data_IF_664617202131
#
_entry.id   IF_664617202131
#
_cell.length_a   1.000
_cell.length_b   1.000
_cell.length_c   1.000
_cell.angle_alpha   90.00
_cell.angle_beta   90.00
_cell.angle_gamma   90.00
#
_symmetry.space_group_name_H-M   'P 1'
#
loop_
_entity.id
_entity.type
_entity.pdbx_description
1 polymer ?
#
# COMPACT_ATOMS: atom_id res chain seq x y z
N UNK A 1 5.99 3.74 16.51
CA UNK A 1 4.45 3.33 17.38
C UNK A 1 3.60 2.87 16.09
N UNK A 2 3.58 1.61 16.01
CA UNK A 2 2.86 1.31 14.93
C UNK A 2 1.57 1.35 15.04
N UNK A 3 1.01 1.43 13.65
CA UNK A 3 -0.84 0.88 13.95
C UNK A 3 -1.31 -0.21 14.40
N UNK A 4 -2.30 -0.14 15.46
CA UNK A 4 -2.53 -1.19 16.20
C UNK A 4 -3.51 -1.55 15.21
N UNK A 5 -4.59 -2.75 15.56
CA UNK A 5 -5.35 -3.54 14.90
C UNK A 5 -7.10 -2.59 14.57
N UNK A 6 -7.46 -2.10 15.79
CA UNK A 6 -8.21 -1.13 15.32
C UNK A 6 -8.32 0.17 14.29
N UNK A 7 -6.73 0.76 14.20
CA UNK A 7 -6.37 1.54 13.18
C UNK A 7 -6.42 0.82 11.63
N UNK A 8 -5.82 -0.78 11.87
CA UNK A 8 -5.69 -1.35 10.47
C UNK A 8 -7.07 -1.36 9.72
N UNK A 9 -7.98 -1.76 10.72
CA UNK A 9 -8.90 -1.78 10.47
C UNK A 9 -10.16 -0.73 9.47
N UNK A 10 -10.05 0.35 10.26
CA UNK A 10 -10.26 1.38 9.58
C UNK A 10 -9.73 2.16 8.72
N UNK A 11 -8.35 2.51 8.86
CA UNK A 11 -7.53 2.64 7.20
C UNK A 11 -7.85 1.79 5.94
N UNK A 12 -8.13 0.19 6.53
CA UNK A 12 -8.85 -0.75 5.36
C UNK A 12 -10.15 -0.53 4.71
N UNK A 13 -11.06 0.00 5.81
CA UNK A 13 -12.42 0.61 5.35
C UNK A 13 -12.47 1.71 4.30
N UNK A 14 -11.41 2.85 4.65
CA UNK A 14 -11.46 3.97 4.00
C UNK A 14 -10.37 3.78 2.90
N UNK A 15 -9.69 2.61 2.90
CA UNK A 15 -8.91 2.30 1.24
C UNK A 15 -9.39 1.53 0.74
N UNK A 16 -10.70 0.55 0.96
CA UNK A 16 -11.74 0.55 0.39
C UNK A 16 -13.10 1.42 -0.49
N UNK A 17 -13.28 2.38 0.38
CA UNK A 17 -13.96 2.57 -0.12
C UNK A 17 -14.00 4.06 -1.07
N UNK A 18 -12.65 4.14 -1.05
CA UNK A 18 -11.85 4.96 -2.06
C UNK A 18 -10.88 4.23 -3.04
N UNK A 19 -10.58 3.40 -3.17
CA UNK A 19 -9.53 2.47 -4.17
C UNK A 19 -10.26 1.44 -5.05
N UNK A 20 -11.30 0.50 -4.71
CA UNK A 20 -12.17 -0.15 -5.31
C UNK A 20 -12.09 0.31 -6.96
N UNK A 21 -12.36 -0.82 -7.40
CA UNK A 21 -12.51 -0.35 -9.43
C UNK A 21 -11.89 0.73 -9.83
N UNK A 22 -10.57 1.24 -9.29
CA UNK A 22 -9.38 2.09 -9.58
C UNK A 22 -8.39 1.02 -9.93
N UNK A 23 -8.16 1.99 -11.36
CA UNK A 23 -6.69 0.94 -11.62
C UNK A 23 -5.40 1.91 -11.25
N UNK A 24 -4.04 1.30 -10.96
CA UNK A 24 -3.03 1.33 -10.88
C UNK A 24 -2.23 2.23 -12.57
N UNK A 25 -2.63 3.33 -12.50
CA UNK A 25 -1.40 4.02 -13.71
C UNK A 25 -0.10 4.20 -13.66
N UNK A 26 0.28 4.31 -12.32
CA UNK A 26 1.66 4.32 -11.84
C UNK A 26 2.35 4.27 -10.58
N UNK A 27 3.26 4.19 -10.27
CA UNK A 27 3.52 4.15 -9.14
C UNK A 27 4.88 4.47 -8.68
N UNK A 28 5.48 5.15 -7.54
CA UNK A 28 7.10 5.35 -7.52
C UNK A 28 7.40 5.16 -5.82
N UNK A 29 8.40 4.24 -5.97
CA UNK A 29 8.95 3.79 -5.15
C UNK A 29 10.09 4.64 -4.08
N UNK A 30 10.59 4.83 -3.12
CA UNK A 30 11.53 5.89 -2.35
C UNK A 30 11.74 4.83 -0.94
N UNK A 31 13.07 5.46 -0.92
CA UNK A 31 14.02 4.81 0.00
C UNK A 31 14.44 3.92 0.09
N UNK A 32 14.23 3.18 -1.01
CA UNK A 32 13.89 1.28 -1.16
C UNK A 32 15.44 0.51 -0.54
N UNK A 33 16.64 1.32 -0.72
CA UNK A 33 17.85 0.71 -0.07
C UNK A 33 17.57 0.28 1.26
N UNK A 34 17.03 1.67 1.98
CA UNK A 34 16.84 1.42 3.26
C UNK A 34 15.56 0.48 3.70
N UNK A 35 14.54 0.58 3.29
CA UNK A 35 13.54 -0.23 3.75
C UNK A 35 13.50 -1.64 2.76
N UNK A 36 14.81 -2.20 2.17
CA UNK A 36 15.38 -3.54 1.63
C UNK A 36 15.98 -3.87 2.82
N UNK A 37 16.77 -3.38 3.52
CA UNK A 37 17.62 -3.78 4.83
C UNK A 37 16.84 -4.01 6.14
N UNK A 38 16.21 -3.68 5.86
CA UNK A 38 15.37 -3.62 7.52
C UNK A 38 13.93 -5.01 6.87
N UNK A 39 14.18 -5.26 5.53
CA UNK A 39 12.94 -6.38 5.46
C UNK A 39 11.51 -6.02 5.13
N UNK A 40 11.32 -4.32 4.48
CA UNK A 40 9.84 -3.78 4.11
C UNK A 40 9.62 -4.08 3.03
N UNK A 41 10.10 -4.13 1.98
CA UNK A 41 10.55 -4.18 0.78
C UNK A 41 10.87 -5.86 0.12
N UNK A 42 10.01 -5.91 -0.87
CA UNK A 42 11.01 -7.33 -1.68
C UNK A 42 12.47 -6.56 -2.27
N UNK A 43 12.92 -7.89 -2.04
CA UNK A 43 14.67 -7.71 -2.66
C UNK A 43 14.49 -7.54 -4.31
N UNK A 44 13.73 -7.83 -4.75
CA UNK A 44 13.50 -7.57 -6.00
C UNK A 44 12.77 -6.43 -6.34
N UNK A 45 13.40 -5.26 -7.14
CA UNK A 45 11.91 -4.08 -7.19
C UNK A 45 11.11 -4.41 -8.75
N UNK A 46 11.99 -5.90 -9.60
CA UNK A 46 10.65 -6.27 -10.74
C UNK A 46 9.59 -6.80 -10.03
N UNK A 47 9.26 -7.33 -8.73
CA UNK A 47 8.25 -7.68 -8.28
C UNK A 47 7.35 -6.58 -8.62
N UNK A 48 7.33 -5.10 -8.17
CA UNK A 48 6.40 -4.27 -8.21
C UNK A 48 5.92 -4.09 -9.86
N UNK A 49 6.67 -4.09 -10.73
CA UNK A 49 6.33 -4.34 -11.89
C UNK A 49 4.63 -4.57 -12.64
N UNK A 50 4.32 -5.95 -12.26
CA UNK A 50 3.34 -6.67 -12.37
C UNK A 50 1.75 -5.72 -12.20
N UNK A 51 2.25 -4.58 -11.03
CA UNK A 51 0.88 -3.97 -10.54
C UNK A 51 0.44 -2.93 -11.31
N UNK A 52 1.18 -2.40 -12.39
CA UNK A 52 0.71 -1.62 -13.55
C UNK A 52 -0.42 -2.01 -14.38
N UNK A 53 -1.60 -1.30 -14.25
CA UNK A 53 -2.28 -1.77 -15.06
C UNK A 53 -3.42 -2.35 -14.10
N UNK A 54 -3.11 -2.53 -12.95
CA UNK A 54 -4.22 -4.05 -12.30
C UNK A 54 -5.07 -3.05 -11.80
N UNK A 55 -6.14 -3.11 -11.76
CA UNK A 55 -7.59 -2.41 -10.53
C UNK A 55 -7.42 -3.47 -9.00
N UNK A 56 -7.85 -2.20 -8.02
CA UNK A 56 -8.36 -2.79 -7.10
C UNK A 56 -9.10 -3.85 -6.81
N UNK A 57 -9.72 -4.98 -6.43
CA UNK A 57 -10.57 -6.03 -6.11
C UNK A 57 -11.55 -5.93 -5.00
N UNK A 58 -10.26 -5.52 -4.11
CA UNK A 58 -10.72 -5.64 -2.28
C UNK A 58 -9.81 -5.06 -1.33
N UNK A 59 -9.87 -4.54 -0.41
CA UNK A 59 -9.25 -4.37 0.84
C UNK A 59 -9.21 -4.39 1.70
N UNK A 60 -8.64 -4.59 2.84
CA UNK A 60 -8.95 -5.55 3.99
C UNK A 60 -7.53 -5.64 5.01
N UNK A 61 -8.05 -5.52 6.12
CA UNK A 61 -7.05 -5.86 7.09
C UNK A 61 -6.89 -6.93 8.10
N UNK A 62 -5.34 -7.31 7.92
CA UNK A 62 -5.09 -9.13 8.26
C UNK A 62 -3.90 -8.72 9.71
N UNK A 63 -4.67 -8.15 11.01
CA UNK A 63 -4.00 -7.34 12.05
C UNK A 63 -3.26 -5.67 11.69
N UNK A 64 -1.88 -6.11 11.70
CA UNK A 64 -1.88 -4.41 11.32
C UNK A 64 -1.01 -4.31 9.99
N UNK A 65 -1.52 -5.03 9.42
CA UNK A 65 -1.38 -5.37 7.76
C UNK A 65 -2.53 -5.51 7.11
N UNK A 66 -2.19 -4.43 6.06
CA UNK A 66 -3.46 -4.10 4.97
C UNK A 66 -3.05 -4.88 3.62
N UNK A 67 -3.47 -5.96 3.46
CA UNK A 67 -4.09 -6.12 1.64
C UNK A 67 -4.63 -5.47 0.92
N UNK A 68 -4.23 -5.31 -0.02
CA UNK A 68 -5.07 -4.71 -1.26
C UNK A 68 -4.74 -6.38 -2.18
N UNK A 69 -6.19 -6.64 -2.95
CA UNK A 69 -6.37 -7.02 -3.59
C UNK A 69 -6.16 -6.60 -5.14
N UNK A 70 -5.83 -7.25 -6.03
CA UNK A 70 -5.44 -6.50 -7.30
C UNK A 70 -6.63 -7.82 -7.87
N UNK A 71 -6.32 -7.70 -9.26
CA UNK A 71 -7.17 -8.12 -10.58
C UNK A 71 -5.74 -9.08 -10.85
N UNK A 72 -6.18 -10.37 -11.10
CA UNK A 72 -5.19 -11.21 -11.60
C UNK A 72 -4.51 -12.03 -10.45
N UNK A 73 -5.35 -12.17 -9.40
CA UNK A 73 -4.94 -12.62 -7.52
C UNK A 73 -3.79 -12.48 -7.25
N UNK A 74 -3.13 -10.60 -7.85
CA UNK A 74 -1.99 -10.21 -7.07
C UNK A 74 -2.72 -9.54 -5.92
N UNK A 75 -1.37 -9.58 -4.97
CA UNK A 75 -1.97 -8.57 -3.66
C UNK A 75 -0.40 -7.65 -3.18
N UNK A 76 -1.04 -6.26 -3.12
CA UNK A 76 0.12 -5.57 -2.51
C UNK A 76 -0.45 -5.48 -1.02
N UNK A 77 1.04 -5.44 -0.21
CA UNK A 77 1.06 -5.58 0.98
C UNK A 77 1.16 -4.67 1.66
N UNK A 78 0.77 -3.49 2.81
CA UNK A 78 0.89 -2.29 3.29
C UNK A 78 1.04 -2.68 4.49
N UNK A 79 1.99 -2.52 5.34
CA UNK A 79 2.44 -2.65 6.59
C UNK A 79 2.84 -1.15 7.15
N UNK A 80 2.05 -0.70 7.59
CA UNK A 80 2.84 0.93 8.24
C UNK A 80 3.12 0.83 9.54
N UNK A 81 4.03 -0.03 9.73
CA UNK A 81 4.60 -0.14 11.36
C UNK A 81 5.58 0.95 11.21
N UNK A 82 6.04 0.80 12.37
CA UNK A 82 6.82 2.40 13.04
C UNK A 82 6.89 3.52 12.52
N UNK A 83 5.45 3.96 12.73
CA UNK A 83 4.83 5.69 12.20
C UNK A 83 4.89 5.60 10.70
N UNK A 84 4.43 4.55 9.95
CA UNK A 84 3.93 4.04 8.72
C UNK A 84 2.56 5.07 8.49
N UNK A 85 2.65 5.90 7.41
CA UNK A 85 1.77 6.64 7.49
C UNK A 85 0.76 6.74 5.69
N UNK A 86 -0.44 6.20 5.72
CA UNK A 86 -1.12 5.99 4.52
C UNK A 86 -2.21 7.34 4.26
N UNK A 87 -1.85 7.46 3.08
CA UNK A 87 -2.73 9.25 2.47
C UNK A 87 -3.63 9.26 1.50
N UNK A 88 -4.31 9.62 1.49
CA UNK A 88 -5.07 9.50 -0.33
C UNK A 88 -5.34 10.93 -0.19
N UNK A 89 -4.55 11.20 -1.39
CA UNK A 89 -5.17 12.66 -2.04
C UNK A 89 -5.81 12.65 -3.64
N UNK A 90 -7.07 13.01 -3.26
CA UNK A 90 -7.85 12.83 -4.64
C UNK A 90 -7.83 13.64 -6.06
N UNK A 91 -6.63 14.85 -5.87
CA UNK A 91 -5.56 15.18 -6.77
C UNK A 91 -4.90 16.18 -6.26
N UNK A 92 -3.76 16.13 -7.33
CA UNK A 92 -2.11 16.89 -6.73
C UNK A 92 -1.05 16.05 -6.37
N UNK A 93 0.05 16.67 -6.23
CA UNK A 93 0.95 16.10 -5.83
C UNK A 93 1.35 14.82 -4.15
N UNK A 94 1.54 13.69 -4.34
CA UNK A 94 1.72 13.17 -3.18
C UNK A 94 2.28 14.10 -2.31
N UNK A 95 2.67 14.05 -0.98
CA UNK A 95 3.20 15.04 -0.09
C UNK A 95 4.08 14.40 0.36
N UNK A 96 5.80 15.44 0.02
CA UNK A 96 6.39 15.16 0.79
C UNK A 96 7.32 14.83 1.51
N UNK A 97 7.01 13.71 1.86
CA UNK A 97 7.37 12.94 3.29
C UNK A 97 9.04 12.64 3.50
N UNK A 98 10.15 13.59 4.33
CA UNK A 98 11.10 13.68 4.76
C UNK A 98 11.58 12.99 5.45
#
# INVERSE_FOLDING_TARGET
MSIELPEARILAEQLEESLVGKVIEAYDLRDVERMMRIGFVNKDLSDFQPILGRSVESVVSRGNTIRVRLSDSMNLLLAPEYGGVITFVDSGEAPKYH
#
